data_IF_546773294615
#
_entry.id   IF_546773294615
#
_cell.length_a   1.000
_cell.length_b   1.000
_cell.length_c   1.000
_cell.angle_alpha   90.00
_cell.angle_beta   90.00
_cell.angle_gamma   90.00
#
_symmetry.space_group_name_H-M   'P 1'
#
loop_
_entity.id
_entity.type
_entity.pdbx_description
1 polymer ?
#
# COMPACT_ATOMS: atom_id res chain seq x y z
N UNK A 1 34.76 -42.22 37.93
CA UNK A 1 33.85 -42.71 36.58
C UNK A 1 32.84 -42.06 36.67
N UNK A 2 31.19 -41.65 37.79
CA UNK A 2 30.45 -41.39 37.28
C UNK A 2 30.18 -39.71 36.54
N UNK A 3 31.17 -38.85 37.58
CA UNK A 3 31.19 -37.33 37.29
C UNK A 3 31.53 -36.79 35.84
N UNK A 4 32.33 -37.49 34.57
CA UNK A 4 32.77 -37.30 33.37
C UNK A 4 31.57 -37.80 32.42
N UNK A 5 30.79 -38.61 32.86
CA UNK A 5 29.66 -38.91 32.16
C UNK A 5 28.49 -38.09 32.25
N UNK A 6 27.78 -37.46 33.98
CA UNK A 6 27.39 -36.74 33.54
C UNK A 6 27.71 -35.41 33.29
N UNK A 7 28.61 -34.77 33.47
CA UNK A 7 29.28 -33.63 32.72
C UNK A 7 29.42 -33.94 31.12
N UNK A 8 29.37 -34.79 30.15
CA UNK A 8 29.10 -35.49 28.93
C UNK A 8 27.25 -35.37 28.47
N UNK A 9 26.53 -35.95 29.31
CA UNK A 9 25.36 -35.64 29.52
C UNK A 9 24.81 -33.74 29.09
N UNK A 10 25.19 -33.34 30.02
CA UNK A 10 25.15 -31.94 30.28
C UNK A 10 25.52 -31.00 28.98
N UNK A 11 26.88 -31.51 28.60
CA UNK A 11 27.07 -30.74 27.01
C UNK A 11 26.04 -31.00 26.36
N UNK A 12 25.70 -32.44 25.80
CA UNK A 12 25.08 -33.28 24.92
C UNK A 12 23.61 -32.38 25.05
N UNK A 13 23.11 -32.52 25.99
CA UNK A 13 21.94 -31.07 26.49
C UNK A 13 22.14 -29.91 25.85
N UNK A 14 22.96 -29.10 26.31
CA UNK A 14 23.11 -28.12 25.92
C UNK A 14 23.89 -27.56 24.36
N UNK A 15 24.19 -28.63 23.90
CA UNK A 15 24.33 -27.93 22.61
C UNK A 15 23.35 -28.88 21.83
N UNK A 16 22.49 -29.85 21.89
CA UNK A 16 21.02 -29.74 21.54
C UNK A 16 20.41 -28.35 21.47
N UNK A 17 20.05 -27.97 22.87
CA UNK A 17 19.65 -26.85 22.90
C UNK A 17 19.72 -25.70 22.23
N UNK A 18 21.20 -25.40 21.84
CA UNK A 18 22.23 -24.17 21.43
C UNK A 18 21.31 -24.58 19.83
N UNK A 19 21.53 -25.83 19.45
CA UNK A 19 20.79 -26.15 17.52
C UNK A 19 19.73 -26.31 17.71
N UNK A 20 18.69 -26.70 18.61
CA UNK A 20 17.62 -26.18 18.50
C UNK A 20 17.03 -24.63 18.27
N UNK A 21 17.87 -23.79 19.55
CA UNK A 21 17.54 -21.82 18.93
C UNK A 21 17.78 -21.58 18.11
N UNK A 22 19.02 -22.29 17.13
CA UNK A 22 19.39 -21.71 16.03
C UNK A 22 18.43 -22.49 14.88
N UNK A 23 17.83 -23.77 14.95
CA UNK A 23 16.75 -24.57 13.70
C UNK A 23 15.43 -24.04 14.21
N UNK A 24 15.20 -24.18 15.23
CA UNK A 24 13.46 -24.27 15.55
C UNK A 24 13.25 -22.62 15.07
N UNK A 25 12.32 -22.61 14.53
CA UNK A 25 11.21 -21.57 13.89
C UNK A 25 11.04 -20.17 14.69
N UNK A 26 11.91 -19.18 14.87
CA UNK A 26 12.17 -18.54 15.80
C UNK A 26 13.53 -17.70 15.04
N UNK A 27 14.49 -18.57 15.02
CA UNK A 27 15.96 -18.38 14.99
C UNK A 27 16.54 -16.75 13.75
N UNK A 28 17.27 -16.04 13.71
CA UNK A 28 17.08 -15.62 12.50
C UNK A 28 17.07 -15.37 11.14
N UNK A 29 16.92 -16.79 10.58
CA UNK A 29 16.60 -17.12 9.46
C UNK A 29 15.14 -16.32 9.11
N UNK A 30 14.13 -16.90 10.50
CA UNK A 30 12.68 -16.50 10.11
C UNK A 30 12.67 -15.21 9.88
N UNK A 31 12.70 -14.29 10.96
CA UNK A 31 12.32 -12.71 10.67
C UNK A 31 13.37 -11.94 9.90
N UNK A 32 14.67 -12.54 9.46
CA UNK A 32 14.45 -11.90 7.94
C UNK A 32 13.94 -12.33 6.44
N UNK A 33 13.27 -13.51 6.51
CA UNK A 33 12.57 -13.63 5.27
C UNK A 33 10.94 -13.32 5.24
N UNK A 34 10.84 -13.07 6.70
CA UNK A 34 9.29 -12.22 6.92
C UNK A 34 9.54 -10.65 6.91
N UNK A 35 10.71 -10.14 6.88
CA UNK A 35 11.02 -8.69 6.86
C UNK A 35 11.56 -8.49 5.53
N UNK A 36 12.23 -9.65 4.46
CA UNK A 36 12.36 -9.40 2.86
C UNK A 36 10.92 -9.38 2.23
N UNK A 37 10.09 -10.29 2.80
CA UNK A 37 8.82 -10.20 2.17
C UNK A 37 7.99 -8.93 2.09
N UNK A 38 7.76 -8.37 3.49
CA UNK A 38 7.19 -7.21 4.20
C UNK A 38 7.71 -5.93 3.22
N UNK A 39 9.02 -6.23 3.25
CA UNK A 39 9.66 -5.13 2.41
C UNK A 39 9.29 -5.00 1.06
N UNK A 40 9.68 -6.28 0.29
CA UNK A 40 9.30 -6.43 -0.86
C UNK A 40 7.46 -5.78 -1.81
N UNK A 41 6.80 -6.31 -0.31
CA UNK A 41 5.36 -5.64 -0.67
C UNK A 41 5.23 -3.90 0.35
N UNK A 42 6.23 -3.40 0.47
CA UNK A 42 6.21 -1.81 0.85
C UNK A 42 6.68 -1.06 -0.36
N UNK A 43 7.75 -1.44 -1.23
CA UNK A 43 8.17 -0.93 -2.61
C UNK A 43 6.97 -0.89 -3.30
N UNK A 44 6.13 -2.34 -3.45
CA UNK A 44 5.18 -2.10 -4.16
C UNK A 44 3.70 -1.62 -4.10
N UNK A 45 3.89 -1.14 -2.50
CA UNK A 45 2.65 -0.23 -2.64
C UNK A 45 3.19 0.99 -2.37
N UNK A 46 4.15 1.03 -2.14
CA UNK A 46 4.50 2.93 -2.17
C UNK A 46 4.86 3.12 -4.07
N UNK A 47 4.94 2.36 -4.96
CA UNK A 47 5.02 2.56 -6.64
C UNK A 47 3.28 2.80 -6.89
N UNK A 48 2.34 1.64 -6.37
CA UNK A 48 1.13 1.97 -6.39
C UNK A 48 0.48 3.16 -6.32
N UNK A 49 0.62 3.50 -4.80
CA UNK A 49 0.25 5.35 -3.96
C UNK A 49 0.93 5.95 -4.79
N UNK A 50 1.91 6.06 -5.55
CA UNK A 50 2.79 6.93 -6.76
C UNK A 50 1.99 7.10 -8.01
N UNK A 51 1.48 6.05 -8.60
CA UNK A 51 0.93 5.99 -9.80
C UNK A 51 -1.04 6.81 -9.26
N UNK A 52 -1.33 6.22 -8.51
CA UNK A 52 -2.68 6.88 -8.01
C UNK A 52 -2.83 7.81 -7.61
N UNK A 53 -2.01 8.72 -6.89
CA UNK A 53 -1.93 10.18 -6.96
C UNK A 53 -1.67 10.67 -8.21
N UNK A 54 -0.54 10.57 -8.88
CA UNK A 54 -0.69 11.24 -10.87
C UNK A 54 -2.08 10.79 -11.39
N UNK A 55 -2.42 10.20 -11.04
CA UNK A 55 -3.98 9.30 -12.10
C UNK A 55 -4.82 10.11 -11.31
N UNK A 56 -4.83 10.71 -9.89
CA UNK A 56 -6.23 11.59 -9.22
C UNK A 56 -5.91 12.63 -9.56
N UNK A 57 -4.43 12.88 -9.84
CA UNK A 57 -4.10 14.31 -10.31
C UNK A 57 -4.81 14.66 -11.36
N UNK A 58 -4.50 13.87 -12.57
CA UNK A 58 -4.95 13.49 -14.29
C UNK A 58 -6.35 13.77 -14.19
N UNK A 59 -7.48 13.22 -13.20
CA UNK A 59 -8.82 13.15 -13.53
C UNK A 59 -9.13 14.21 -12.75
N UNK A 60 -8.33 15.29 -11.53
CA UNK A 60 -8.96 16.57 -11.66
C UNK A 60 -8.86 17.72 -12.44
N UNK A 61 -7.30 17.29 -13.05
CA UNK A 61 -7.22 18.43 -13.92
C UNK A 61 -8.07 18.26 -15.16
N UNK A 62 -8.70 16.99 -16.06
CA UNK A 62 -9.71 16.90 -17.14
C UNK A 62 -10.72 16.62 -16.65
N UNK A 63 -11.42 16.99 -14.71
CA UNK A 63 -12.56 17.40 -14.31
C UNK A 63 -13.13 19.00 -14.37
N UNK A 64 -11.37 19.93 -13.90
CA UNK A 64 -11.64 21.51 -14.20
C UNK A 64 -11.73 21.67 -15.82
N UNK A 65 -10.88 21.24 -16.29
CA UNK A 65 -10.93 21.69 -17.91
C UNK A 65 -12.54 21.31 -18.76
N UNK A 66 -12.72 20.53 -18.65
CA UNK A 66 -14.07 20.12 -18.96
C UNK A 66 -15.45 20.78 -18.40
N UNK A 67 -15.46 21.00 -16.74
CA UNK A 67 -15.95 21.78 -15.94
C UNK A 67 -16.07 23.21 -16.87
N UNK A 68 -14.78 23.74 -17.16
CA UNK A 68 -14.61 25.12 -17.53
C UNK A 68 -15.11 25.24 -19.40
N UNK A 69 -15.01 24.44 -19.61
CA UNK A 69 -15.90 24.63 -21.02
C UNK A 69 -17.24 24.38 -21.17
N UNK A 70 -17.73 23.82 -20.11
CA UNK A 70 -19.01 23.13 -20.36
C UNK A 70 -19.69 24.50 -19.71
N UNK A 71 -19.00 25.11 -18.31
CA UNK A 71 -19.74 26.65 -18.18
C UNK A 71 -19.69 27.74 -19.43
N UNK A 72 -18.49 27.19 -20.19
CA UNK A 72 -18.59 28.39 -21.39
C UNK A 72 -19.46 27.77 -22.68
N UNK A 73 -19.99 26.36 -22.99
CA UNK A 73 -20.57 26.23 -24.02
C UNK A 73 -22.52 26.68 -22.84
N UNK A 74 -22.51 26.37 -21.81
CA UNK A 74 -23.74 26.86 -20.88
C UNK A 74 -23.83 28.47 -21.36
N UNK A 75 -22.88 29.76 -20.87
CA UNK A 75 -22.99 30.87 -21.10
C UNK A 75 -23.33 31.11 -22.32
N UNK A 76 -22.49 31.04 -23.36
CA UNK A 76 -22.72 31.53 -24.66
C UNK A 76 -23.11 31.20 -25.48
N UNK A 77 -23.06 29.45 -25.77
CA UNK A 77 -24.11 28.92 -26.62
C UNK A 77 -25.37 28.65 -26.09
N UNK A 78 -26.01 29.00 -24.84
CA UNK A 78 -27.17 28.77 -24.48
C UNK A 78 -27.63 27.03 -24.02
N UNK A 79 -26.80 26.06 -24.62
CA UNK A 79 -26.56 24.82 -24.21
C UNK A 79 -27.09 24.21 -23.09
N UNK A 80 -28.28 23.47 -23.12
CA UNK A 80 -28.65 22.62 -21.93
C UNK A 80 -28.99 21.49 -21.92
N UNK A 81 -28.28 20.88 -20.85
CA UNK A 81 -28.23 19.08 -20.76
C UNK A 81 -30.29 18.19 -21.00
N UNK A 82 -30.40 17.48 -21.70
CA UNK A 82 -31.24 17.05 -21.29
C UNK A 82 -31.76 16.18 -20.02
N UNK A 83 -32.82 17.32 -19.79
CA UNK A 83 -33.32 17.15 -18.56
C UNK A 83 -33.40 17.88 -17.53
N UNK A 84 -32.74 19.15 -17.66
CA UNK A 84 -32.25 20.72 -17.21
C UNK A 84 -33.65 21.87 -17.50
N UNK A 85 -34.20 22.13 -16.39
CA UNK A 85 -34.65 23.68 -16.77
C UNK A 85 -34.30 24.58 -16.40
N UNK A 86 -34.09 25.45 -17.53
CA UNK A 86 -33.79 26.69 -17.90
C UNK A 86 -34.61 27.78 -17.00
N UNK A 87 -33.91 28.38 -16.22
CA UNK A 87 -35.18 30.01 -15.68
C UNK A 87 -34.36 30.69 -16.35
N UNK A 88 -34.42 31.80 -17.38
CA UNK A 88 -34.39 32.76 -18.07
C UNK A 88 -35.41 34.27 -17.20
N UNK A 89 -34.71 34.67 -16.15
CA UNK A 89 -35.54 35.80 -15.68
C UNK A 89 -35.05 37.28 -16.43
N UNK A 90 -36.61 37.93 -17.23
CA UNK A 90 -36.16 39.08 -17.57
C UNK A 90 -36.96 39.83 -17.06
N UNK A 91 -36.30 40.70 -16.05
CA UNK A 91 -36.73 41.97 -15.93
C UNK A 91 -37.51 42.81 -16.73
N UNK A 92 -38.75 43.38 -15.95
CA UNK A 92 -39.93 44.21 -16.88
C UNK A 92 -38.51 45.76 -17.51
#
# INVERSE_FOLDING_TARGET
MGQRVALGVLILLLLAMQWRLWIADGGIAHTHRLKQQAQAMQDENDALRARNAALDAEVRDLGQGTAAIEARARTTLGMIRDGETFYLVVNP
#
